data_IF_883025478336
#
_entry.id   IF_883025478336
#
_cell.length_a   1.000
_cell.length_b   1.000
_cell.length_c   1.000
_cell.angle_alpha   90.00
_cell.angle_beta   90.00
_cell.angle_gamma   90.00
#
_symmetry.space_group_name_H-M   'P 1'
#
loop_
_entity.id
_entity.type
_entity.pdbx_description
1 polymer ?
#
# COMPACT_ATOMS: atom_id res chain seq x y z
N UNK A 1 0.54 -5.51 -4.56
CA UNK A 1 -0.17 -4.73 -4.02
C UNK A 1 -1.80 -3.98 -4.37
N UNK A 2 -2.80 -4.58 -3.47
CA UNK A 2 -4.06 -4.73 -4.15
C UNK A 2 -4.57 -3.60 -5.16
N UNK A 3 -4.02 -2.29 -4.68
CA UNK A 3 -4.68 -1.01 -4.89
C UNK A 3 -4.17 -0.29 -6.43
N UNK A 4 -2.93 -1.23 -6.70
CA UNK A 4 -2.41 -0.96 -8.17
C UNK A 4 -1.96 -2.01 -8.87
N UNK A 5 -2.37 -3.13 -8.45
CA UNK A 5 -1.95 -4.86 -8.63
C UNK A 5 -0.88 -4.62 -9.70
N UNK A 6 0.44 -4.66 -8.79
CA UNK A 6 1.65 -4.68 -9.36
C UNK A 6 2.26 -5.65 -7.92
N UNK A 7 3.07 -6.73 -8.50
CA UNK A 7 3.67 -7.64 -7.37
C UNK A 7 4.53 -6.42 -6.54
N UNK A 8 5.04 -7.02 -5.41
CA UNK A 8 6.03 -6.58 -4.61
C UNK A 8 7.50 -7.55 -5.21
N UNK A 9 8.32 -6.04 -5.03
CA UNK A 9 9.93 -6.52 -5.58
C UNK A 9 10.70 -6.23 -4.25
N UNK A 10 12.06 -6.68 -4.31
CA UNK A 10 12.92 -6.31 -3.37
C UNK A 10 13.21 -4.90 -3.59
N UNK A 11 13.00 -3.79 -2.44
CA UNK A 11 13.67 -2.67 -2.28
C UNK A 11 12.17 -1.67 -2.50
N UNK A 12 10.93 -2.61 -2.66
CA UNK A 12 9.39 -1.63 -2.35
C UNK A 12 9.41 -1.48 -0.53
N UNK A 13 9.14 0.06 -0.95
CA UNK A 13 8.95 0.62 0.74
C UNK A 13 6.82 0.14 0.75
N UNK A 14 7.16 -1.61 1.68
CA UNK A 14 5.43 -1.71 1.80
C UNK A 14 5.33 -0.91 3.47
N UNK A 15 3.71 -0.62 3.59
CA UNK A 15 3.31 -1.03 5.03
C UNK A 15 2.22 -2.03 5.26
N UNK A 16 1.78 -2.50 6.23
CA UNK A 16 0.94 -3.05 7.13
C UNK A 16 0.51 -2.43 7.63
N UNK A 17 -1.21 -1.86 7.17
CA UNK A 17 -2.34 -1.30 7.78
C UNK A 17 -2.53 -2.35 9.20
N UNK A 18 -3.43 -1.67 10.16
CA UNK A 18 -3.87 -2.61 11.58
C UNK A 18 -4.65 -3.69 11.16
N UNK A 19 -5.61 -3.80 9.96
CA UNK A 19 -6.10 -4.64 9.49
C UNK A 19 -5.59 -5.44 9.06
N UNK A 20 -4.16 -5.86 9.56
CA UNK A 20 -3.04 -7.01 8.85
C UNK A 20 -2.75 -7.56 7.15
N UNK A 21 -3.26 -5.99 6.64
CA UNK A 21 -3.10 -6.18 4.79
C UNK A 21 -2.16 -5.18 4.42
N UNK A 22 -1.61 -5.88 3.62
CA UNK A 22 0.20 -5.07 3.39
C UNK A 22 -0.26 -4.38 1.87
N UNK A 23 0.59 -3.21 2.04
CA UNK A 23 0.54 -2.15 0.39
C UNK A 23 1.68 -1.75 0.27
N UNK A 24 1.67 -1.17 -0.86
CA UNK A 24 2.98 -0.17 -0.98
C UNK A 24 2.73 1.11 -0.05
N UNK A 25 3.62 1.70 0.46
CA UNK A 25 3.61 2.42 1.31
C UNK A 25 2.87 3.86 0.70
N UNK A 26 3.41 4.32 -0.38
CA UNK A 26 2.65 5.08 -1.63
C UNK A 26 1.67 5.39 -1.49
N UNK A 27 0.82 4.02 -2.42
CA UNK A 27 -0.22 3.47 -2.28
C UNK A 27 -1.61 3.50 -1.16
N UNK A 28 -1.14 2.76 -0.02
CA UNK A 28 -1.60 2.89 0.86
C UNK A 28 -1.65 4.50 1.42
N UNK A 29 -0.72 5.77 1.44
CA UNK A 29 -1.08 6.52 1.76
C UNK A 29 -2.06 7.68 0.99
N UNK A 30 -1.68 7.61 -0.86
CA UNK A 30 -2.47 8.08 -2.06
C UNK A 30 -4.19 7.60 -1.62
N UNK A 31 -4.25 6.34 -1.27
CA UNK A 31 -5.66 5.87 -0.64
C UNK A 31 -6.15 6.10 0.26
N UNK A 32 -5.50 6.49 1.37
CA UNK A 32 -5.75 7.17 2.90
C UNK A 32 -6.24 8.65 2.41
N UNK A 33 -5.34 9.55 1.48
CA UNK A 33 -5.78 10.60 1.43
C UNK A 33 -6.92 10.90 0.39
N UNK A 34 -7.37 10.40 -0.52
CA UNK A 34 -8.42 10.30 -1.40
C UNK A 34 -10.09 10.54 -0.32
N UNK A 35 -9.87 10.13 1.42
CA UNK A 35 -11.05 9.99 1.44
C UNK A 35 -11.30 11.32 3.01
N UNK A 36 -10.66 12.09 2.53
CA UNK A 36 -10.77 13.64 3.65
C UNK A 36 -11.82 14.23 3.20
#
# INVERSE_FOLDING_TARGET
>A
CVICCVEYKRGDRLITLPCQHLYHADCATRWLQIRK
#
